data_IF_214980077572
#
_entry.id   IF_214980077572
#
_cell.length_a   1.000
_cell.length_b   1.000
_cell.length_c   1.000
_cell.angle_alpha   90.00
_cell.angle_beta   90.00
_cell.angle_gamma   90.00
#
_symmetry.space_group_name_H-M   'P 1'
#
loop_
_entity.id
_entity.type
_entity.pdbx_description
1 polymer ?
#
# COMPACT_ATOMS: atom_id res chain seq x y z
N UNK A 1 -16.81 4.09 -15.60
CA UNK A 1 -15.26 3.66 -16.40
C UNK A 1 -15.62 2.36 -15.24
N UNK A 2 -14.83 1.44 -15.42
CA UNK A 2 -14.65 0.39 -14.76
C UNK A 2 -13.08 0.90 -13.52
N UNK A 3 -13.62 1.03 -12.36
CA UNK A 3 -12.58 1.37 -11.16
C UNK A 3 -11.68 0.54 -10.54
N UNK A 4 -10.23 0.47 -10.88
CA UNK A 4 -9.46 -0.23 -10.55
C UNK A 4 -8.66 -0.12 -9.19
N UNK A 5 -9.34 -0.78 -8.12
CA UNK A 5 -9.13 -0.82 -6.86
C UNK A 5 -7.48 -1.60 -6.40
N UNK A 6 -6.65 -1.53 -5.83
CA UNK A 6 -5.46 -2.33 -5.44
C UNK A 6 -5.49 -2.40 -3.81
N UNK A 7 -5.16 -3.92 -3.62
CA UNK A 7 -5.04 -3.89 -2.41
C UNK A 7 -3.90 -4.38 -2.16
N UNK A 8 -3.32 -3.80 -0.84
CA UNK A 8 -2.19 -4.44 -0.59
C UNK A 8 -1.91 -5.31 0.91
N UNK A 9 -1.75 -6.49 0.98
CA UNK A 9 -1.84 -7.60 2.05
C UNK A 9 -0.85 -8.43 2.39
N UNK A 10 -0.43 -8.87 3.46
CA UNK A 10 1.15 -9.39 3.49
C UNK A 10 1.91 -8.74 3.49
N UNK A 11 3.28 -9.45 2.65
CA UNK A 11 4.34 -8.87 2.72
C UNK A 11 4.10 -8.40 1.44
N UNK A 12 3.32 -7.84 1.03
CA UNK A 12 3.08 -6.98 -0.44
C UNK A 12 2.76 -5.80 -0.07
N UNK A 13 2.15 -5.24 1.65
CA UNK A 13 2.52 -4.02 2.34
C UNK A 13 3.89 -3.83 2.15
N UNK A 14 5.07 -4.09 2.20
CA UNK A 14 6.43 -3.11 1.07
C UNK A 14 6.49 -2.77 0.20
N UNK A 15 5.53 -2.97 -0.29
CA UNK A 15 5.69 -1.83 -2.19
C UNK A 15 5.21 -0.42 -1.48
N UNK A 16 4.25 -0.42 -0.69
CA UNK A 16 3.87 1.12 -0.38
C UNK A 16 5.07 1.51 0.79
N UNK A 17 5.70 1.17 0.91
CA UNK A 17 7.32 1.19 1.35
C UNK A 17 8.01 2.69 0.87
N UNK A 18 8.48 4.27 1.02
CA UNK A 18 8.98 4.81 0.36
C UNK A 18 10.47 5.25 0.38
N UNK A 19 10.76 3.87 1.76
CA UNK A 19 12.53 3.97 2.10
C UNK A 19 12.94 2.64 1.17
N UNK A 20 12.47 2.17 0.50
CA UNK A 20 13.26 0.92 -0.37
C UNK A 20 13.86 1.21 -1.18
N UNK A 21 15.44 1.68 -0.70
CA UNK A 21 16.39 1.54 -1.88
C UNK A 21 16.97 0.70 -2.86
N UNK A 22 17.23 1.00 -3.37
CA UNK A 22 17.61 -0.16 -4.79
C UNK A 22 18.91 0.85 -5.42
N UNK A 23 20.07 0.41 -5.91
CA UNK A 23 21.27 1.00 -6.71
C UNK A 23 20.10 1.14 -8.40
N UNK A 24 20.68 2.09 -9.18
CA UNK A 24 20.15 2.41 -10.29
C UNK A 24 19.85 1.05 -11.03
N UNK A 25 20.63 0.25 -10.89
CA UNK A 25 21.12 -0.91 -11.88
C UNK A 25 20.24 -2.08 -11.51
N UNK A 26 19.18 -1.75 -10.46
CA UNK A 26 18.70 -3.33 -9.85
C UNK A 26 16.96 -2.82 -10.19
N UNK A 27 16.42 -3.41 -9.82
CA UNK A 27 15.16 -3.92 -10.08
C UNK A 27 14.68 -3.38 -8.52
N UNK A 28 13.51 -2.28 -8.53
CA UNK A 28 12.56 -1.94 -7.17
C UNK A 28 11.46 -1.61 -7.60
N UNK A 29 10.87 -2.84 -7.49
CA UNK A 29 9.23 -3.04 -7.33
C UNK A 29 8.34 -2.20 -6.52
N UNK A 30 8.97 -2.16 -5.20
CA UNK A 30 8.18 -0.91 -4.63
C UNK A 30 8.26 0.37 -4.93
N UNK A 31 9.15 1.09 -5.94
CA UNK A 31 9.28 2.52 -6.69
C UNK A 31 8.53 2.02 -7.61
N UNK A 32 8.77 0.87 -8.51
CA UNK A 32 7.65 0.96 -9.98
C UNK A 32 6.09 0.98 -9.19
N UNK A 33 5.72 -0.08 -8.66
CA UNK A 33 4.22 0.07 -8.05
C UNK A 33 4.02 1.33 -7.44
N UNK A 34 5.11 1.97 -6.85
CA UNK A 34 4.33 3.70 -6.27
C UNK A 34 3.95 4.62 -7.59
N UNK A 35 5.23 4.34 -8.79
CA UNK A 35 4.72 5.12 -10.32
C UNK A 35 3.83 4.93 -10.75
N UNK A 36 3.40 3.71 -10.40
CA UNK A 36 2.08 3.11 -11.11
C UNK A 36 0.70 3.85 -10.67
N UNK A 37 0.71 3.14 -9.30
CA UNK A 37 -0.07 4.01 -8.41
C UNK A 37 -0.49 5.50 -8.77
N UNK A 38 0.56 6.69 -8.61
CA UNK A 38 0.53 7.95 -8.99
C UNK A 38 0.19 7.74 -10.76
N UNK A 39 0.94 7.87 -11.74
CA UNK A 39 0.47 7.66 -12.63
C UNK A 39 -1.07 7.51 -13.29
N UNK A 40 -1.14 6.57 -12.90
CA UNK A 40 -3.12 5.71 -13.20
C UNK A 40 -3.97 6.67 -12.32
N UNK A 41 -3.58 7.50 -10.99
CA UNK A 41 -4.74 8.11 -10.33
C UNK A 41 -5.26 6.55 -9.19
N UNK A 42 -4.57 5.30 -9.25
CA UNK A 42 -5.14 4.67 -8.35
C UNK A 42 -5.46 4.38 -6.90
N UNK A 43 -6.82 3.76 -6.70
CA UNK A 43 -7.23 3.90 -5.38
C UNK A 43 -6.54 2.42 -4.64
N UNK A 44 -5.01 2.83 -3.96
CA UNK A 44 -4.17 2.09 -3.17
C UNK A 44 -4.74 1.75 -1.95
N UNK A 45 -5.30 0.87 -1.52
CA UNK A 45 -5.25 0.44 -0.20
C UNK A 45 -4.15 -0.25 0.59
N UNK A 46 -3.89 -0.14 1.63
CA UNK A 46 -2.80 -1.02 2.17
C UNK A 46 -3.57 -1.36 3.67
N UNK A 47 -3.13 -3.09 4.20
CA UNK A 47 -3.90 -3.34 5.38
C UNK A 47 -2.74 -2.93 6.53
N UNK A 48 -3.88 -2.06 7.20
CA UNK A 48 -2.99 -1.20 8.38
C UNK A 48 -2.30 -2.19 9.14
N UNK A 49 -3.07 -3.22 9.71
CA UNK A 49 -2.23 -3.96 10.68
C UNK A 49 -1.50 -5.03 9.93
N UNK A 50 -1.25 -5.52 9.23
CA UNK A 50 0.38 -5.62 8.11
C UNK A 50 1.12 -5.20 7.96
N UNK A 51 0.69 -3.90 7.44
CA UNK A 51 1.87 -2.79 7.26
C UNK A 51 2.31 -2.40 8.41
N UNK A 52 1.54 -2.03 10.01
CA UNK A 52 2.49 -1.75 10.92
C UNK A 52 3.21 -3.11 11.92
N UNK A 53 2.36 -4.08 11.15
CA UNK A 53 3.47 -5.31 11.28
C UNK A 53 4.76 -5.48 11.11
N UNK A 54 4.88 -4.53 10.06
CA UNK A 54 6.24 -4.95 8.89
C UNK A 54 7.00 -3.55 8.79
N UNK A 55 6.75 -2.39 10.15
CA UNK A 55 7.32 -1.32 10.05
C UNK A 55 6.65 -0.49 8.89
N UNK A 56 5.90 -0.32 8.18
CA UNK A 56 5.66 0.58 7.05
C UNK A 56 3.97 1.31 7.69
N UNK A 57 4.48 2.86 7.80
CA UNK A 57 3.55 2.99 8.69
C UNK A 57 3.25 4.75 8.25
N UNK A 58 1.46 5.49 8.22
CA UNK A 58 1.76 6.87 8.19
C UNK A 58 2.03 7.71 9.38
N UNK A 59 1.82 9.12 9.06
CA UNK A 59 2.05 9.84 10.56
C UNK A 59 0.90 10.21 11.48
N UNK A 60 -0.50 9.61 11.10
CA UNK A 60 -1.24 9.62 11.70
C UNK A 60 -1.12 8.38 12.86
N UNK A 61 -0.73 7.13 12.27
CA UNK A 61 -0.43 5.97 13.05
C UNK A 61 1.23 5.60 13.66
N UNK A 62 1.80 6.44 13.17
CA UNK A 62 3.19 6.64 14.32
C UNK A 62 2.88 7.62 15.18
N UNK A 63 1.81 8.66 14.85
CA UNK A 63 1.91 9.22 16.19
C UNK A 63 1.36 8.66 17.11
N UNK A 64 0.58 7.67 16.64
CA UNK A 64 -0.84 6.83 17.53
C UNK A 64 -0.04 6.11 18.50
N UNK A 65 0.91 4.99 17.67
CA UNK A 65 1.77 4.35 18.31
C UNK A 65 3.07 4.41 18.96
N UNK A 66 3.18 6.04 19.13
CA UNK A 66 4.92 6.38 19.37
C UNK A 66 5.70 5.81 18.75
N UNK A 67 5.90 5.52 17.03
CA UNK A 67 6.69 5.37 16.19
C UNK A 67 7.47 6.66 15.87
N UNK A 68 8.83 6.30 15.58
CA UNK A 68 9.85 7.33 15.38
C UNK A 68 9.65 7.57 13.14
N UNK A 69 9.45 8.87 13.12
CA UNK A 69 8.24 8.80 11.68
C UNK A 69 7.55 8.23 10.91
N UNK A 70 7.63 8.05 9.85
CA UNK A 70 6.59 7.17 8.47
C UNK A 70 7.19 6.68 7.41
N UNK A 71 6.79 6.02 7.35
CA UNK A 71 7.48 5.64 5.55
C UNK A 71 6.27 5.33 4.38
N UNK A 72 5.26 5.42 4.40
CA UNK A 72 4.21 5.25 3.38
C UNK A 72 4.71 6.18 2.14
N UNK A 73 4.33 5.44 1.17
CA UNK A 73 4.84 6.05 -0.02
C UNK A 73 3.39 6.88 -0.26
N UNK A 74 4.04 8.49 -0.95
CA UNK A 74 2.19 9.30 -1.73
C UNK A 74 1.49 8.40 -2.70
N UNK A 75 -0.03 8.51 -2.02
CA UNK A 75 -0.70 7.45 -3.58
C UNK A 75 -1.54 6.26 -2.48
N UNK A 76 -0.50 6.18 -1.61
CA UNK A 76 -0.99 4.79 -0.75
C UNK A 76 -2.09 5.43 0.74
N UNK A 77 -3.34 4.35 1.12
CA UNK A 77 -3.90 4.68 1.91
C UNK A 77 -3.97 3.55 3.11
N UNK A 78 -3.45 3.56 4.24
CA UNK A 78 -3.39 2.55 5.74
C UNK A 78 -5.40 2.03 5.40
N UNK A 79 -5.20 1.41 5.70
CA UNK A 79 -7.01 0.62 6.26
C UNK A 79 -7.18 -0.61 6.77
N UNK A 80 -8.63 -0.57 7.22
CA UNK A 80 -8.66 -2.23 7.31
C UNK A 80 -9.03 -3.13 6.52
N UNK A 81 -8.88 -4.31 7.33
CA UNK A 81 -9.78 -5.75 6.39
C UNK A 81 -11.24 -5.43 6.04
N UNK A 82 -11.72 -4.73 6.75
CA UNK A 82 -13.01 -4.37 6.42
C UNK A 82 -13.35 -3.72 4.97
N UNK A 83 -12.59 -2.85 4.50
CA UNK A 83 -12.23 -2.32 3.21
C UNK A 83 -12.07 -3.09 1.91
N UNK A 84 -11.19 -4.70 2.52
CA UNK A 84 -10.84 -5.42 1.41
C UNK A 84 -12.03 -6.03 1.00
N UNK A 85 -12.91 -6.90 2.36
CA UNK A 85 -14.22 -7.14 2.59
C UNK A 85 -15.16 -6.92 1.45
N UNK A 86 -15.37 -5.40 1.67
CA UNK A 86 -16.14 -4.68 0.87
C UNK A 86 -15.93 -4.71 -0.21
N UNK A 87 -14.64 -4.74 -0.72
CA UNK A 87 -14.16 -4.69 -2.38
C UNK A 87 -14.40 -5.92 -2.87
N UNK A 88 -14.00 -7.03 -2.22
CA UNK A 88 -14.42 -8.20 -2.80
C UNK A 88 -16.02 -8.71 -3.06
N UNK A 89 -16.95 -7.75 -1.97
CA UNK A 89 -18.38 -7.98 -2.56
C UNK A 89 -18.52 -7.36 -3.81
N UNK A 90 -17.91 -6.00 -4.00
CA UNK A 90 -18.79 -4.92 -4.91
C UNK A 90 -17.96 -5.61 -6.13
N UNK A 91 -16.99 -5.75 -6.25
CA UNK A 91 -15.93 -5.65 -7.51
C UNK A 91 -16.38 -7.59 -8.22
N UNK A 92 -16.93 -7.30 -9.71
CA UNK A 92 -17.13 -8.09 -10.04
C UNK A 92 -15.37 -9.09 -10.84
N UNK A 93 -14.75 -8.72 -10.43
CA UNK A 93 -13.38 -10.22 -10.76
C UNK A 93 -12.23 -9.53 -9.88
N UNK A 94 -12.19 -10.51 -9.41
CA UNK A 94 -10.58 -10.16 -7.99
C UNK A 94 -9.40 -11.14 -8.98
N UNK A 95 -8.53 -10.42 -8.81
CA UNK A 95 -7.07 -10.99 -9.41
C UNK A 95 -6.22 -11.08 -8.36
N UNK A 96 -5.74 -12.26 -7.76
CA UNK A 96 -4.85 -12.26 -6.47
C UNK A 96 -3.90 -12.94 -7.01
N UNK A 97 -2.45 -12.71 -6.81
CA UNK A 97 -1.30 -13.24 -6.68
C UNK A 97 -0.15 -13.57 -5.25
#
# INVERSE_FOLDING_TARGET
MPTLRLFLYRDAVMLANRLIWQADDMPNAARDWQRLVQQFGLTAQVCVSSALARGVTDSANAKRHGLDGNNLATGFTLVGLGELAMALHEMPQVYQF
#
